data_IF_958224147944
#
_entry.id   IF_958224147944
#
_cell.length_a   1.000
_cell.length_b   1.000
_cell.length_c   1.000
_cell.angle_alpha   90.00
_cell.angle_beta   90.00
_cell.angle_gamma   90.00
#
_symmetry.space_group_name_H-M   'P 1'
#
loop_
_entity.id
_entity.type
_entity.pdbx_description
1 polymer ?
#
# COMPACT_ATOMS: atom_id res chain seq x y z
N UNK A 1 -72.47 -4.37 10.94
CA UNK A 1 -71.58 -4.41 11.90
C UNK A 1 -70.51 -4.44 10.64
N UNK A 2 -69.45 -4.11 10.86
CA UNK A 2 -68.09 -4.51 10.28
C UNK A 2 -68.43 -4.42 8.61
N UNK A 3 -67.41 -3.64 7.95
CA UNK A 3 -66.61 -3.51 7.13
C UNK A 3 -65.20 -3.83 7.14
N UNK A 4 -64.21 -4.29 6.30
CA UNK A 4 -62.93 -4.76 6.58
C UNK A 4 -62.09 -4.54 5.58
N UNK A 5 -61.11 -3.34 5.52
CA UNK A 5 -60.61 -3.03 4.69
C UNK A 5 -58.98 -3.67 4.77
N UNK A 6 -58.52 -3.96 4.26
CA UNK A 6 -57.43 -4.87 4.10
C UNK A 6 -56.34 -3.99 3.32
N UNK A 7 -55.63 -3.12 4.27
CA UNK A 7 -54.72 -2.30 3.91
C UNK A 7 -53.16 -3.35 3.40
N UNK A 8 -53.06 -3.63 1.92
CA UNK A 8 -51.85 -3.31 1.24
C UNK A 8 -51.13 -2.76 1.69
N UNK A 9 -49.33 -3.34 2.23
CA UNK A 9 -48.56 -1.75 3.25
C UNK A 9 -47.35 -2.74 1.70
N UNK A 10 -47.40 -1.99 0.61
CA UNK A 10 -46.09 -2.28 0.04
C UNK A 10 -45.04 -1.61 0.30
N UNK A 11 -44.14 -2.01 0.65
CA UNK A 11 -42.81 -1.68 1.80
C UNK A 11 -41.50 -1.74 1.04
N UNK A 12 -40.86 -0.47 -0.02
CA UNK A 12 -40.01 0.06 -0.32
C UNK A 12 -39.01 -0.20 0.42
N UNK A 13 -38.37 -1.38 0.00
CA UNK A 13 -36.81 -1.53 0.45
C UNK A 13 -35.47 -0.57 -0.42
N UNK A 14 -35.24 0.13 0.22
CA UNK A 14 -34.45 0.93 -0.39
C UNK A 14 -32.97 0.50 0.21
N UNK A 15 -32.15 -0.40 -1.46
CA UNK A 15 -30.88 -0.99 -0.89
C UNK A 15 -30.41 0.45 -1.34
N UNK A 16 -29.32 0.66 0.23
CA UNK A 16 -28.25 1.92 0.09
C UNK A 16 -27.18 1.11 -0.83
N UNK A 17 -27.03 1.50 -1.72
CA UNK A 17 -25.56 1.46 -2.81
C UNK A 17 -24.87 2.26 -1.66
N UNK A 18 -23.90 1.68 -1.37
CA UNK A 18 -22.59 2.63 -0.37
C UNK A 18 -21.89 2.58 -1.48
N UNK A 19 -21.11 3.37 -2.30
CA UNK A 19 -19.98 3.45 -3.28
C UNK A 19 -18.48 2.97 -2.16
N UNK A 20 -18.39 1.89 -2.37
CA UNK A 20 -17.28 1.31 -1.90
C UNK A 20 -16.12 2.32 -2.60
N UNK A 21 -15.73 2.67 -2.38
CA UNK A 21 -14.55 3.40 -2.69
C UNK A 21 -13.11 2.61 -1.83
N UNK A 22 -12.40 1.52 -2.77
CA UNK A 22 -11.43 1.06 -2.70
C UNK A 22 -10.28 2.23 -2.17
N UNK A 23 -10.18 1.61 -1.10
CA UNK A 23 -9.15 2.49 -0.13
C UNK A 23 -8.24 2.58 -1.06
N UNK A 24 -7.54 3.57 -1.52
CA UNK A 24 -6.25 3.77 -2.32
C UNK A 24 -4.94 2.78 -1.86
N UNK A 25 -4.71 1.93 -2.45
CA UNK A 25 -3.73 0.70 -1.87
C UNK A 25 -2.13 1.48 -1.97
N UNK A 26 -0.95 0.96 -0.85
CA UNK A 26 -0.07 2.04 -0.52
C UNK A 26 0.64 0.83 -1.63
N UNK A 27 0.46 -0.71 -2.01
CA UNK A 27 1.28 -1.24 -2.80
C UNK A 27 1.59 -1.11 -4.11
N UNK A 28 2.64 -0.98 -4.52
CA UNK A 28 2.89 -1.46 -5.94
C UNK A 28 4.38 -0.27 -6.10
N UNK A 29 4.65 0.21 -7.62
CA UNK A 29 6.35 0.90 -7.51
C UNK A 29 5.87 1.89 -7.87
N UNK A 30 6.60 3.15 -6.46
CA UNK A 30 5.89 4.33 -6.64
C UNK A 30 7.61 4.96 -6.90
N UNK A 31 7.29 6.37 -7.69
CA UNK A 31 8.61 7.41 -7.97
C UNK A 31 7.84 8.74 -7.86
N UNK A 32 9.34 9.51 -7.49
CA UNK A 32 9.08 11.03 -7.31
C UNK A 32 8.68 11.99 -8.64
N UNK A 33 9.19 11.48 -9.62
CA UNK A 33 8.99 12.39 -11.22
C UNK A 33 8.10 10.92 -12.45
N UNK A 34 7.77 11.33 -13.13
CA UNK A 34 7.32 10.50 -14.36
C UNK A 34 8.48 9.83 -15.01
N UNK A 35 9.61 10.36 -15.19
CA UNK A 35 10.92 10.50 -16.02
C UNK A 35 11.93 9.14 -15.24
N UNK A 36 11.45 9.05 -13.76
CA UNK A 36 12.18 8.24 -13.09
C UNK A 36 11.11 7.02 -13.18
N UNK A 37 9.64 7.33 -13.25
CA UNK A 37 9.31 5.81 -13.43
C UNK A 37 9.51 4.74 -14.98
N UNK A 38 10.08 5.85 -15.70
CA UNK A 38 10.65 4.98 -16.99
C UNK A 38 11.96 4.85 -17.16
N UNK A 39 12.60 5.43 -15.99
CA UNK A 39 14.46 4.61 -16.13
C UNK A 39 14.20 3.14 -16.09
N UNK A 40 15.25 2.25 -15.97
CA UNK A 40 15.08 0.94 -15.89
C UNK A 40 16.84 0.78 -14.82
N UNK A 41 17.62 1.50 -15.30
CA UNK A 41 19.05 1.70 -14.34
C UNK A 41 19.59 2.06 -13.81
N UNK A 42 18.62 3.34 -13.82
CA UNK A 42 18.97 4.86 -12.93
C UNK A 42 19.52 4.33 -11.55
N UNK A 43 20.54 4.86 -10.50
CA UNK A 43 20.61 4.76 -9.16
C UNK A 43 19.18 6.03 -9.09
N UNK A 44 18.21 5.33 -7.90
CA UNK A 44 17.52 6.01 -7.36
C UNK A 44 16.21 6.32 -8.10
N UNK A 45 14.55 5.98 -7.72
CA UNK A 45 13.60 6.93 -7.43
C UNK A 45 12.63 6.09 -7.25
N UNK A 46 12.59 4.78 -7.95
CA UNK A 46 11.52 3.86 -7.31
C UNK A 46 11.69 3.47 -6.09
N UNK A 47 10.44 3.18 -5.33
CA UNK A 47 10.06 2.94 -4.00
C UNK A 47 8.79 1.47 -4.29
N UNK A 48 9.49 0.37 -4.10
CA UNK A 48 8.36 -0.20 -4.25
C UNK A 48 7.85 -0.83 -3.20
N UNK A 49 6.41 -0.61 -2.77
CA UNK A 49 5.80 -1.40 -1.35
C UNK A 49 5.35 -2.60 -1.89
N UNK A 50 5.36 -3.48 -1.08
CA UNK A 50 4.56 -4.89 -0.89
C UNK A 50 4.19 -5.11 0.47
N UNK A 51 2.97 -4.28 1.10
CA UNK A 51 2.35 -4.87 2.34
C UNK A 51 2.01 -6.10 2.31
N UNK A 52 1.78 -6.88 1.57
CA UNK A 52 1.33 -8.65 1.48
C UNK A 52 2.17 -9.66 1.23
N UNK A 53 3.24 -8.94 1.11
CA UNK A 53 4.50 -9.46 0.39
C UNK A 53 4.77 -11.08 1.02
N UNK A 54 5.10 -12.19 0.92
CA UNK A 54 4.95 -13.37 1.09
C UNK A 54 6.44 -14.18 0.74
N UNK A 55 7.13 -14.68 1.75
CA UNK A 55 8.51 -15.60 1.41
C UNK A 55 8.47 -17.01 1.76
N UNK A 56 8.01 -17.54 0.85
CA UNK A 56 8.39 -19.36 1.44
C UNK A 56 6.97 -19.30 2.67
N UNK A 57 6.08 -18.61 2.33
CA UNK A 57 4.92 -19.27 2.81
C UNK A 57 4.58 -18.34 4.41
N UNK A 58 5.50 -17.50 4.59
CA UNK A 58 5.67 -16.17 5.40
C UNK A 58 5.64 -15.01 5.45
N UNK A 59 4.37 -14.35 5.89
CA UNK A 59 4.67 -12.81 5.78
C UNK A 59 5.99 -12.10 5.48
N UNK A 60 6.56 -11.32 5.04
CA UNK A 60 7.81 -10.69 4.59
C UNK A 60 7.27 -9.71 3.93
N UNK A 61 6.41 -8.39 4.38
CA UNK A 61 5.95 -7.32 4.36
C UNK A 61 7.51 -5.99 3.88
N UNK A 62 7.50 -5.68 2.85
CA UNK A 62 8.94 -4.67 2.48
C UNK A 62 8.42 -3.48 1.75
N UNK A 63 9.63 -2.71 2.41
CA UNK A 63 9.71 -1.79 1.57
C UNK A 63 11.19 -1.50 0.46
N UNK A 64 10.91 -1.50 -0.72
CA UNK A 64 12.47 -1.76 -1.11
C UNK A 64 12.59 -0.26 -1.79
N UNK A 65 13.93 -0.08 -2.01
CA UNK A 65 14.57 1.17 -2.48
C UNK A 65 15.54 1.12 -3.02
N UNK A 66 16.33 2.26 -3.82
CA UNK A 66 17.56 1.72 -4.67
C UNK A 66 18.78 1.38 -2.88
N UNK A 67 18.69 2.16 -2.34
CA UNK A 67 19.94 2.32 -1.15
C UNK A 67 19.45 1.54 -0.04
N UNK A 68 18.16 0.80 0.21
CA UNK A 68 17.69 0.18 1.34
C UNK A 68 16.80 -0.75 1.09
N UNK A 69 16.71 -1.71 1.79
CA UNK A 69 15.62 -3.10 1.77
C UNK A 69 15.19 -3.25 2.88
N UNK A 70 13.77 -3.05 3.69
CA UNK A 70 12.81 -2.29 4.60
C UNK A 70 12.14 -3.75 4.64
N UNK A 71 12.53 -4.41 6.18
CA UNK A 71 11.56 -5.38 6.21
C UNK A 71 10.68 -4.74 7.30
N UNK A 72 8.91 -4.52 6.97
CA UNK A 72 8.22 -4.06 7.78
C UNK A 72 7.62 -4.91 8.72
N UNK A 73 8.14 -4.50 10.14
CA UNK A 73 7.86 -5.36 11.57
C UNK A 73 6.34 -5.21 12.06
N UNK A 74 5.91 -4.09 11.66
CA UNK A 74 4.96 -3.18 12.05
C UNK A 74 3.95 -2.57 11.48
N UNK A 75 2.72 -2.74 10.84
CA UNK A 75 1.66 -1.54 10.32
C UNK A 75 0.68 -1.07 11.49
N UNK A 76 0.58 0.32 11.62
CA UNK A 76 -0.20 1.10 12.43
C UNK A 76 -0.83 1.92 11.54
N UNK A 77 -2.19 1.77 11.62
CA UNK A 77 -3.22 2.70 11.15
C UNK A 77 -2.96 4.21 11.51
N UNK A 78 -3.57 5.21 10.79
CA UNK A 78 -2.65 6.66 11.17
C UNK A 78 -3.91 7.63 10.27
N UNK A 79 -5.04 8.14 10.52
CA UNK A 79 -5.71 8.38 9.90
C UNK A 79 -6.40 7.76 8.95
N UNK A 80 -5.89 8.17 7.44
CA UNK A 80 -6.39 7.60 6.18
C UNK A 80 -5.01 6.90 5.65
N UNK A 81 -3.87 7.07 6.14
CA UNK A 81 -2.34 6.32 6.25
C UNK A 81 -2.48 5.08 7.24
N UNK A 82 -1.17 5.15 7.28
CA UNK A 82 0.23 3.88 7.66
C UNK A 82 1.52 4.29 8.11
N UNK A 83 1.81 4.06 9.26
CA UNK A 83 2.70 4.09 10.05
C UNK A 83 3.78 2.88 10.01
N UNK A 84 4.64 2.76 9.22
CA UNK A 84 5.44 1.45 9.24
C UNK A 84 6.55 1.77 10.36
N UNK A 85 6.48 0.38 11.53
CA UNK A 85 8.20 0.52 11.68
C UNK A 85 8.50 -0.98 11.06
N UNK A 86 9.93 -0.38 10.59
CA UNK A 86 10.47 -0.83 9.91
C UNK A 86 11.82 -1.00 10.36
N UNK A 87 12.96 -2.17 9.58
CA UNK A 87 14.32 -2.52 9.86
C UNK A 87 14.66 -2.67 8.70
N UNK A 88 15.56 -1.65 8.47
CA UNK A 88 16.33 -1.68 7.02
C UNK A 88 17.55 -1.57 7.06
N UNK A 89 17.71 -1.94 5.99
CA UNK A 89 19.35 -3.20 5.81
C UNK A 89 19.81 -2.09 3.85
N UNK A 90 20.88 -1.78 4.03
CA UNK A 90 21.84 -1.32 2.85
C UNK A 90 21.41 -2.94 1.83
N UNK A 91 22.55 -3.58 2.30
CA UNK A 91 22.26 -4.83 1.56
C UNK A 91 21.11 -5.77 1.55
N UNK A 92 21.12 -6.59 0.39
CA UNK A 92 20.30 -7.61 0.53
C UNK A 92 20.59 -9.05 1.59
N UNK A 93 21.89 -8.96 1.79
CA UNK A 93 22.65 -10.30 2.51
C UNK A 93 22.58 -9.50 3.47
N UNK A 94 22.87 -8.42 3.83
CA UNK A 94 22.00 -8.16 5.63
C UNK A 94 20.28 -8.58 5.61
N UNK A 95 19.59 -8.27 4.71
CA UNK A 95 18.49 -8.17 4.64
C UNK A 95 17.88 -9.91 5.31
N UNK A 96 18.35 -10.84 4.30
CA UNK A 96 18.49 -12.03 4.61
C UNK A 96 18.93 -12.56 5.64
N UNK A 97 20.05 -12.37 5.97
CA UNK A 97 20.61 -12.57 7.47
C UNK A 97 20.41 -11.91 9.04
N UNK A 98 19.78 -10.86 8.16
CA UNK A 98 18.71 -10.07 9.62
C UNK A 98 19.76 -9.61 10.52
N UNK A 99 21.17 -8.95 9.91
CA UNK A 99 22.04 -8.24 10.54
C UNK A 99 22.24 -6.88 10.47
N UNK A 100 23.18 -6.10 10.73
CA UNK A 100 23.26 -5.01 10.75
C UNK A 100 22.72 -3.87 10.37
N UNK A 101 20.71 -4.30 10.46
CA UNK A 101 19.77 -3.73 9.97
C UNK A 101 19.50 -1.74 11.00
N UNK A 102 19.31 -1.61 10.74
CA UNK A 102 18.51 0.46 11.10
C UNK A 102 16.89 0.33 11.56
N UNK A 103 16.49 0.44 12.39
CA UNK A 103 15.47 0.73 12.86
C UNK A 103 14.56 2.24 12.27
N UNK A 104 13.48 1.75 11.72
CA UNK A 104 13.44 3.39 11.03
C UNK A 104 11.56 3.66 11.38
N UNK A 105 11.13 4.44 11.06
CA UNK A 105 9.40 4.63 10.80
C UNK A 105 9.62 5.23 9.12
N UNK A 106 8.96 4.62 8.87
CA UNK A 106 7.82 5.40 7.54
C UNK A 106 6.65 6.15 7.32
N UNK A 107 6.17 6.46 7.15
CA UNK A 107 4.82 7.28 7.12
C UNK A 107 4.19 7.40 5.61
N UNK A 108 3.34 6.38 5.47
CA UNK A 108 2.72 6.48 4.32
C UNK A 108 1.32 7.30 4.66
N UNK A 109 0.66 8.12 3.49
CA UNK A 109 -0.49 8.76 3.36
C UNK A 109 -0.93 8.67 2.21
N UNK A 110 -2.53 8.97 1.52
CA UNK A 110 -2.95 9.69 0.48
C UNK A 110 -2.16 10.52 0.02
N UNK A 111 -2.12 11.15 -1.05
CA UNK A 111 -1.65 12.09 -2.05
C UNK A 111 -2.83 12.84 -2.82
N UNK A 112 -2.63 13.97 -3.42
CA UNK A 112 -3.60 14.64 -4.48
C UNK A 112 -3.52 13.38 -5.49
N UNK A 113 -4.22 13.13 -6.51
CA UNK A 113 -4.56 13.07 -7.79
C UNK A 113 -3.71 11.07 -8.15
N UNK A 114 -4.49 10.48 -6.88
CA UNK A 114 -3.90 8.59 -6.73
C UNK A 114 -2.15 8.44 -6.73
N UNK A 115 -1.96 9.84 -6.26
CA UNK A 115 -0.56 9.94 -5.88
C UNK A 115 -0.43 9.14 -3.90
N UNK A 116 0.39 9.04 -3.50
CA UNK A 116 1.14 8.88 -2.25
C UNK A 116 2.10 9.79 -1.59
N UNK A 117 1.94 10.01 -0.75
CA UNK A 117 2.91 10.54 0.23
C UNK A 117 3.79 9.57 1.15
N UNK A 118 5.49 9.19 0.69
CA UNK A 118 5.75 8.45 1.53
C UNK A 118 7.07 9.71 2.76
N UNK A 119 7.18 9.35 3.88
CA UNK A 119 7.62 10.54 4.86
C UNK A 119 7.25 11.96 4.17
N UNK A 120 6.13 11.92 3.73
CA UNK A 120 5.61 13.79 3.47
C UNK A 120 6.06 14.22 2.27
N UNK A 121 6.84 12.98 1.61
CA UNK A 121 7.42 13.61 -0.27
C UNK A 121 6.04 12.34 -0.89
N UNK A 122 5.99 13.79 -2.40
CA UNK A 122 4.96 13.12 -2.56
C UNK A 122 5.92 12.18 -4.04
N UNK A 123 4.95 11.08 -4.08
CA UNK A 123 5.28 9.96 -5.31
C UNK A 123 4.49 9.53 -6.33
N UNK A 124 4.14 9.48 -7.54
CA UNK A 124 3.71 9.19 -8.35
C UNK A 124 3.55 7.61 -8.64
N UNK A 125 2.30 6.44 -8.96
CA UNK A 125 2.41 5.49 -9.10
C UNK A 125 3.02 5.00 -10.86
N UNK A 126 3.97 4.10 -10.67
CA UNK A 126 4.77 3.98 -11.75
C UNK A 126 4.24 2.28 -12.39
N UNK A 127 3.90 1.94 -11.22
CA UNK A 127 3.26 0.17 -11.48
C UNK A 127 2.45 -0.13 -10.38
N UNK A 128 1.16 -1.03 -11.17
CA UNK A 128 0.51 -1.70 -9.49
C UNK A 128 1.04 -2.76 -9.61
N UNK A 129 1.33 -3.25 -7.84
CA UNK A 129 1.09 -4.89 -7.72
C UNK A 129 1.80 -5.47 -8.65
N UNK A 130 0.14 -5.98 -8.89
CA UNK A 130 0.14 -6.97 -10.21
C UNK A 130 0.64 -6.78 -11.59
N UNK A 131 1.14 -5.80 -11.45
CA UNK A 131 2.01 -5.45 -12.95
C UNK A 131 3.35 -5.50 -12.21
N UNK A 132 4.09 -6.08 -11.52
CA UNK A 132 5.20 -6.03 -10.99
C UNK A 132 5.74 -7.56 -11.72
N UNK A 133 7.29 -7.74 -11.95
CA UNK A 133 7.59 -9.14 -11.78
C UNK A 133 6.97 -10.23 -10.89
N UNK A 134 6.82 -11.31 -10.72
CA UNK A 134 6.13 -11.92 -9.71
C UNK A 134 7.91 -12.33 -8.94
N UNK A 135 8.06 -12.09 -7.59
CA UNK A 135 9.04 -13.21 -7.34
C UNK A 135 8.95 -14.41 -8.02
N UNK A 136 10.07 -15.04 -8.30
CA UNK A 136 9.89 -16.62 -8.54
C UNK A 136 10.29 -17.17 -7.06
#
# INVERSE_FOLDING_TARGET
>A
MRTVSLIAAAGIVLFAIQPVFAAQTFDGLWASSKRDCRDREGPDSKTMIDLDNVIKGKPAPLVDRYENHCRIDRKTPAGDGLVLSATCFEFWDDYNKGVNGSKVTIKLAPGANGTIKIDGKPHLLCKRKDDLPKAR
#
